data_IF_342205695940
#
_entry.id   IF_342205695940
#
_cell.length_a   1.000
_cell.length_b   1.000
_cell.length_c   1.000
_cell.angle_alpha   90.00
_cell.angle_beta   90.00
_cell.angle_gamma   90.00
#
_symmetry.space_group_name_H-M   'P 1'
#
loop_
_entity.id
_entity.type
_entity.pdbx_description
1 polymer ?
#
# COMPACT_ATOMS: atom_id res chain seq x y z
N UNK A 1 -5.08 -10.92 -17.63
CA UNK A 1 -4.03 -10.20 -18.09
C UNK A 1 -5.17 -8.52 -18.95
N UNK A 2 -4.98 -8.09 -17.89
CA UNK A 2 -5.99 -6.72 -17.72
C UNK A 2 -5.65 -5.78 -18.88
N UNK A 3 -7.17 -4.70 -18.93
CA UNK A 3 -6.63 -4.27 -20.09
C UNK A 3 -5.28 -3.64 -19.94
N UNK A 4 -4.91 -3.46 -21.28
CA UNK A 4 -3.66 -2.28 -21.83
C UNK A 4 -4.12 -1.14 -21.48
N UNK A 5 -3.38 -0.29 -20.62
CA UNK A 5 -3.35 0.97 -20.87
C UNK A 5 -3.34 1.87 -19.54
N UNK A 6 -2.98 1.40 -18.43
CA UNK A 6 -3.24 1.84 -16.96
C UNK A 6 -1.77 1.34 -16.24
N UNK A 7 -1.48 2.44 -15.43
CA UNK A 7 -0.07 2.18 -14.72
C UNK A 7 -0.76 1.83 -13.06
N UNK A 8 -0.49 0.44 -12.22
CA UNK A 8 -1.04 0.20 -11.06
C UNK A 8 -0.48 1.09 -9.95
N UNK A 9 -1.23 1.23 -9.26
CA UNK A 9 -0.90 1.70 -7.87
C UNK A 9 -0.21 0.76 -6.86
N UNK A 10 1.20 0.99 -6.41
CA UNK A 10 1.60 0.90 -5.45
C UNK A 10 1.53 1.62 -3.93
N UNK A 11 1.16 0.99 -3.27
CA UNK A 11 0.94 1.29 -1.57
C UNK A 11 1.50 0.81 -0.70
N UNK A 12 2.60 1.82 -0.35
CA UNK A 12 3.65 1.28 0.48
C UNK A 12 3.32 2.08 1.83
N UNK A 13 3.39 0.92 3.10
CA UNK A 13 3.14 1.43 4.13
C UNK A 13 4.55 1.90 5.07
N UNK A 14 4.76 3.08 5.69
CA UNK A 14 6.22 3.07 6.43
C UNK A 14 6.77 3.95 5.39
N UNK A 15 6.46 5.18 4.81
CA UNK A 15 6.88 5.71 4.21
C UNK A 15 8.60 6.23 4.34
N UNK A 16 8.97 6.98 5.78
CA UNK A 16 10.19 6.91 6.14
C UNK A 16 11.35 6.12 6.13
N UNK A 17 10.85 4.55 6.55
CA UNK A 17 11.96 4.02 5.95
C UNK A 17 11.97 3.09 4.85
N UNK A 18 11.49 3.31 3.73
CA UNK A 18 11.40 3.26 2.05
C UNK A 18 12.52 4.61 1.89
N UNK A 19 12.05 5.88 1.70
CA UNK A 19 13.01 7.00 1.88
C UNK A 19 14.34 6.66 2.30
N UNK A 20 14.65 6.29 3.36
CA UNK A 20 15.93 5.86 3.72
C UNK A 20 16.69 4.70 3.32
N UNK A 21 15.92 3.89 2.51
CA UNK A 21 16.25 2.90 2.08
C UNK A 21 16.66 3.49 0.56
N UNK A 22 16.36 4.47 0.32
CA UNK A 22 16.34 5.02 -1.36
C UNK A 22 15.61 4.20 -2.50
N UNK A 23 14.35 3.79 -1.93
CA UNK A 23 13.66 2.85 -2.85
C UNK A 23 12.83 3.72 -3.81
N UNK A 24 12.77 5.16 -3.41
CA UNK A 24 12.36 6.09 -4.63
C UNK A 24 12.87 6.34 -5.48
N UNK A 25 13.78 6.42 -5.33
CA UNK A 25 14.99 6.69 -6.48
C UNK A 25 15.40 5.10 -7.31
N UNK A 26 15.09 3.96 -6.85
CA UNK A 26 15.26 3.12 -7.52
C UNK A 26 13.91 2.60 -8.23
N UNK A 27 12.94 3.05 -7.68
CA UNK A 27 11.49 2.87 -8.75
C UNK A 27 11.10 3.47 -9.72
N UNK A 28 11.98 5.28 -9.46
CA UNK A 28 11.90 5.78 -10.71
C UNK A 28 12.95 5.15 -12.02
N UNK A 29 13.79 4.57 -11.53
CA UNK A 29 15.11 4.24 -12.59
C UNK A 29 14.65 2.86 -13.31
N UNK A 30 14.00 2.18 -12.07
CA UNK A 30 13.76 0.56 -12.54
C UNK A 30 12.52 0.09 -12.89
N UNK A 31 11.20 1.03 -12.52
CA UNK A 31 9.52 0.78 -12.70
C UNK A 31 9.22 2.46 -13.12
N UNK A 32 9.38 2.71 -14.45
CA UNK A 32 8.69 3.95 -14.49
C UNK A 32 7.19 4.49 -14.82
N UNK A 33 7.11 3.37 -15.02
CA UNK A 33 5.37 3.24 -15.15
C UNK A 33 4.34 2.71 -14.18
N UNK A 34 4.53 3.14 -12.34
CA UNK A 34 4.08 2.54 -11.66
C UNK A 34 3.69 4.09 -11.47
N UNK A 35 2.64 4.19 -10.48
CA UNK A 35 2.37 5.13 -9.50
C UNK A 35 2.73 4.20 -8.11
N UNK A 36 3.61 5.74 -7.22
CA UNK A 36 3.59 5.29 -6.03
C UNK A 36 2.83 5.69 -4.70
N UNK A 37 2.00 5.31 -3.60
CA UNK A 37 1.98 5.76 -2.78
C UNK A 37 2.87 5.73 -2.14
N UNK A 38 3.54 6.55 -0.87
CA UNK A 38 4.14 6.49 0.33
C UNK A 38 3.13 7.02 1.23
N UNK A 39 3.29 6.18 2.31
CA UNK A 39 2.31 6.42 3.66
C UNK A 39 2.74 6.52 4.57
N UNK A 40 2.57 8.09 5.60
CA UNK A 40 3.11 8.16 6.20
C UNK A 40 2.30 7.26 7.56
N UNK A 41 3.12 6.56 8.55
CA UNK A 41 2.37 5.91 9.43
C UNK A 41 2.58 6.64 10.98
N UNK A 42 2.88 7.45 10.83
CA UNK A 42 3.24 8.86 11.66
C UNK A 42 4.18 7.65 12.98
N UNK A 43 3.95 7.83 14.32
CA UNK A 43 4.77 7.25 15.14
C UNK A 43 4.41 6.03 15.30
N UNK A 44 4.54 5.69 16.33
CA UNK A 44 5.27 4.16 16.58
C UNK A 44 3.82 3.35 17.09
N UNK A 45 3.46 4.05 18.11
CA UNK A 45 2.22 3.88 18.20
C UNK A 45 0.93 3.95 17.92
N UNK A 46 0.58 4.65 16.98
CA UNK A 46 -0.53 4.93 15.86
C UNK A 46 -0.15 3.50 14.94
N UNK A 47 0.87 3.78 14.13
CA UNK A 47 1.61 2.60 13.39
C UNK A 47 0.97 1.61 14.09
N UNK A 48 1.62 0.72 14.86
CA UNK A 48 1.29 -0.60 15.64
C UNK A 48 -0.82 -0.11 15.84
N UNK A 49 -1.36 0.61 15.96
CA UNK A 49 -2.59 0.50 16.29
C UNK A 49 -3.75 0.19 14.58
N UNK A 50 -2.60 1.11 13.68
CA UNK A 50 -3.60 1.07 12.67
C UNK A 50 -2.80 0.10 11.57
N UNK A 51 -1.98 -0.43 11.67
CA UNK A 51 -1.53 -1.38 10.45
C UNK A 51 -2.08 -2.95 11.57
N UNK A 52 -2.34 -3.15 12.49
CA UNK A 52 -2.55 -4.60 13.38
C UNK A 52 -3.92 -4.39 13.06
N UNK A 53 -4.56 -3.23 12.56
CA UNK A 53 -6.02 -3.62 12.92
C UNK A 53 -6.69 -3.23 11.54
N UNK A 54 -7.68 -4.16 11.01
CA UNK A 54 -8.29 -4.79 9.61
C UNK A 54 -8.81 -3.20 9.45
N UNK A 55 -10.16 -2.89 10.71
CA UNK A 55 -10.96 -2.10 9.64
C UNK A 55 -10.14 -0.33 9.82
N UNK A 56 -9.02 -0.34 10.91
CA UNK A 56 -8.16 0.96 10.47
C UNK A 56 -7.67 0.99 8.87
N UNK A 57 -6.90 0.33 9.05
CA UNK A 57 -6.22 -0.46 7.24
C UNK A 57 -6.73 0.08 6.61
N UNK A 58 -8.08 -0.62 6.74
CA UNK A 58 -8.97 -0.64 4.99
C UNK A 58 -9.24 1.69 5.06
N UNK A 59 -9.24 1.85 6.03
CA UNK A 59 -10.05 3.43 6.48
C UNK A 59 -8.55 4.25 5.61
N UNK A 60 -7.56 3.77 6.16
CA UNK A 60 -6.11 4.28 5.96
C UNK A 60 -5.99 3.66 3.93
N UNK A 61 -6.37 2.73 3.36
CA UNK A 61 -6.29 2.92 2.23
C UNK A 61 -7.34 3.11 1.19
N UNK A 62 -8.78 2.97 1.88
CA UNK A 62 -9.64 4.06 0.93
C UNK A 62 -9.31 5.56 0.80
N UNK A 63 -8.52 6.33 1.92
CA UNK A 63 -8.34 7.38 1.79
C UNK A 63 -7.47 7.71 0.51
N UNK A 64 -5.88 6.29 1.02
CA UNK A 64 -5.43 7.12 -0.21
C UNK A 64 -5.46 6.73 -1.55
N UNK A 65 -6.67 5.43 -1.66
CA UNK A 65 -7.05 5.28 -2.99
C UNK A 65 -7.94 6.69 -3.77
N UNK A 66 -8.99 7.24 -2.61
CA UNK A 66 -9.45 8.92 -2.73
C UNK A 66 -8.76 9.75 -3.26
N UNK A 67 -7.39 10.04 -2.29
CA UNK A 67 -6.64 11.04 -2.61
C UNK A 67 -5.52 10.83 -3.85
N UNK A 68 -5.01 9.87 -3.91
CA UNK A 68 -4.61 9.31 -5.32
C UNK A 68 -5.47 9.97 -6.63
N UNK A 69 -6.68 9.20 -6.59
CA UNK A 69 -7.49 9.40 -7.87
C UNK A 69 -7.69 10.48 -7.65
N UNK A 70 -8.47 11.44 -6.82
CA UNK A 70 -8.62 12.21 -6.94
C UNK A 70 -7.46 13.69 -7.54
N UNK A 71 -6.43 13.04 -7.57
CA UNK A 71 -5.07 13.54 -7.87
C UNK A 71 -4.88 13.40 -9.52
N UNK A 72 -5.21 12.25 -9.48
CA UNK A 72 -5.16 11.59 -11.32
C UNK A 72 -6.13 11.66 -12.25
N UNK A 73 -7.57 12.37 -11.35
CA UNK A 73 -8.64 12.76 -11.60
C UNK A 73 -9.72 11.23 -12.34
N UNK A 74 -8.83 10.10 -11.75
CA UNK A 74 -9.75 9.13 -12.13
C UNK A 74 -9.24 7.81 -10.59
N UNK A 75 -10.50 7.05 -10.65
CA UNK A 75 -10.57 5.99 -10.10
C UNK A 75 -9.46 4.81 -10.14
N UNK A 76 -9.33 4.18 -9.30
CA UNK A 76 -8.27 3.32 -9.42
C UNK A 76 -9.20 1.29 -9.69
N UNK A 77 -9.28 0.71 -10.87
CA UNK A 77 -9.61 -0.89 -10.51
C UNK A 77 -8.28 -1.39 -8.99
N UNK A 78 -9.53 -1.98 -8.44
CA UNK A 78 -8.79 -2.83 -7.62
C UNK A 78 -7.90 -4.13 -7.92
N UNK A 79 -7.90 -4.83 -9.18
CA UNK A 79 -6.80 -5.27 -9.49
C UNK A 79 -5.83 -4.82 -10.09
N UNK A 80 -5.53 -3.55 -9.77
CA UNK A 80 -4.21 -2.62 -10.44
C UNK A 80 -3.82 -1.68 -8.61
N UNK A 81 -4.64 -2.09 -8.21
CA UNK A 81 -3.57 -1.69 -6.82
C UNK A 81 -2.82 -3.01 -5.82
N UNK A 82 -1.91 -2.56 -5.73
CA UNK A 82 -0.66 -3.40 -4.99
C UNK A 82 -0.41 -2.66 -3.62
N UNK A 83 -0.65 -3.38 -2.40
CA UNK A 83 -0.67 -3.23 -0.60
C UNK A 83 0.81 -3.67 -0.59
N UNK A 84 1.98 -2.96 -0.04
CA UNK A 84 3.45 -3.82 0.76
C UNK A 84 3.47 -3.27 1.92
N UNK A 85 4.06 -3.66 2.55
CA UNK A 85 4.68 -3.47 3.29
C UNK A 85 5.33 -4.18 4.54
N UNK A 86 6.15 -3.95 5.27
CA UNK A 86 7.14 -4.46 6.28
C UNK A 86 6.42 -4.62 8.09
N UNK A 87 6.27 -6.07 8.21
CA UNK A 87 6.54 -6.13 9.65
C UNK A 87 4.80 -6.36 10.00
N UNK A 88 4.30 -5.03 10.66
CA UNK A 88 2.99 -4.71 10.85
C UNK A 88 2.40 -4.44 9.37
N UNK A 89 3.12 -3.26 8.62
CA UNK A 89 3.02 -3.13 7.09
C UNK A 89 2.58 -4.15 6.52
N UNK A 90 3.16 -5.20 6.80
CA UNK A 90 3.40 -6.66 6.09
C UNK A 90 1.90 -7.45 6.26
N UNK A 91 1.79 -6.86 7.53
CA UNK A 91 0.47 -7.60 8.11
C UNK A 91 -0.80 -6.77 7.72
N UNK A 92 -0.73 -6.15 7.45
CA UNK A 92 -1.63 -4.89 7.10
C UNK A 92 -2.19 -5.39 5.27
N UNK A 93 -1.48 -5.66 5.01
CA UNK A 93 -0.82 -5.94 3.34
C UNK A 93 -1.27 -6.98 2.87
N UNK A 94 -1.49 -8.27 3.96
CA UNK A 94 -2.10 -9.12 3.72
C UNK A 94 -3.66 -8.99 4.07
N UNK A 95 -3.81 -8.48 5.63
CA UNK A 95 -5.23 -8.20 5.67
C UNK A 95 -6.05 -7.42 4.87
N UNK A 96 -5.31 -6.75 3.79
CA UNK A 96 -6.56 -6.33 3.02
C UNK A 96 -6.46 -6.53 1.60
N UNK A 97 -5.85 -7.15 0.95
CA UNK A 97 -5.45 -7.91 0.09
C UNK A 97 -6.40 -9.11 0.01
N UNK A 98 -6.88 -10.23 1.43
CA UNK A 98 -7.40 -11.19 1.62
C UNK A 98 -9.01 -11.05 2.03
N UNK A 99 -9.16 -9.65 2.66
CA UNK A 99 -10.17 -9.62 3.24
C UNK A 99 -11.03 -8.30 2.80
N UNK A 100 -10.91 -7.56 1.82
CA UNK A 100 -10.55 -6.21 1.56
C UNK A 100 -10.33 -6.48 -0.46
N UNK A 101 -10.50 -7.75 -1.08
CA UNK A 101 -10.36 -7.66 -2.39
C UNK A 101 -10.49 -6.46 -3.47
N UNK A 102 -12.11 -5.96 -3.13
CA UNK A 102 -12.57 -4.81 -3.70
C UNK A 102 -11.39 -3.51 -3.09
N UNK A 103 -10.32 -3.16 -2.74
CA UNK A 103 -9.91 -2.43 -2.61
C UNK A 103 -8.26 -2.53 -2.69
N UNK A 104 -7.91 -3.72 -3.24
CA UNK A 104 -6.38 -4.29 -3.88
C UNK A 104 -6.44 -5.68 -3.87
N UNK A 105 -5.84 -6.22 -5.31
CA UNK A 105 -6.17 -7.27 -6.35
C UNK A 105 -4.83 -8.05 -5.35
N UNK A 106 -3.44 -7.56 -4.66
CA UNK A 106 -2.40 -7.48 -4.42
C UNK A 106 -1.61 -7.91 -3.42
N UNK A 107 -0.79 -7.88 -2.45
CA UNK A 107 0.19 -7.76 -1.50
C UNK A 107 1.48 -7.68 -1.77
N UNK A 108 2.07 -7.02 -1.20
CA UNK A 108 3.55 -8.20 -0.75
C UNK A 108 4.17 -7.35 0.60
N UNK A 109 4.11 -8.77 1.05
CA UNK A 109 4.62 -8.99 2.82
C UNK A 109 6.14 -9.10 3.14
N UNK A 110 6.30 -8.21 3.72
CA UNK A 110 8.17 -8.64 3.99
C UNK A 110 7.97 -8.80 5.14
N UNK A 111 8.37 -9.77 6.15
CA UNK A 111 8.87 -10.11 7.63
C UNK A 111 7.35 -9.99 8.28
N UNK A 112 6.30 -9.82 7.26
CA UNK A 112 5.19 -9.43 8.08
C UNK A 112 4.76 -10.60 9.40
N UNK A 113 4.10 -9.49 10.73
CA UNK A 113 3.80 -9.71 11.66
C UNK A 113 2.81 -10.62 11.90
N UNK A 114 2.79 -12.29 11.02
CA UNK A 114 1.08 -13.17 11.36
C UNK A 114 1.69 -13.79 12.41
N UNK A 115 2.37 -13.78 13.57
CA UNK A 115 2.32 -14.02 14.57
C UNK A 115 1.51 -12.97 15.87
N UNK A 116 0.94 -12.06 15.43
CA UNK A 116 0.00 -10.56 15.46
C UNK A 116 -1.34 -10.87 15.70
N UNK A 117 -1.90 -11.05 17.18
CA UNK A 117 -3.56 -12.11 17.37
C UNK A 117 -4.41 -10.53 17.39
#
# INVERSE_FOLDING_TARGET
MGPAGQAPLLVLFDEAAWVRMGLVEALQRYLPVVHVALVDTLDVSRRARDLTNLQRAQVLLAGVLDAVGGRLRRPFDPEQVIVAGQSYGGLAAASLATCRPDLAGAAILQSASLWHR
#
